data_IF_291694101004
#
_entry.id   IF_291694101004
#
_cell.length_a   1.000
_cell.length_b   1.000
_cell.length_c   1.000
_cell.angle_alpha   90.00
_cell.angle_beta   90.00
_cell.angle_gamma   90.00
#
_symmetry.space_group_name_H-M   'P 1'
#
loop_
_entity.id
_entity.type
_entity.pdbx_description
1 polymer ?
#
# COMPACT_ATOMS: atom_id res chain seq x y z
N UNK A 1 21.34 -30.54 -9.77
CA UNK A 1 19.70 -30.51 -10.61
C UNK A 1 19.65 -29.16 -9.91
N UNK A 2 19.16 -27.87 -10.39
CA UNK A 2 18.96 -26.69 -9.98
C UNK A 2 17.42 -26.79 -9.80
N UNK A 3 16.60 -25.68 -9.19
CA UNK A 3 15.80 -25.69 -8.68
C UNK A 3 14.88 -25.70 -10.11
N UNK A 4 15.39 -24.35 -10.71
CA UNK A 4 14.30 -24.32 -12.26
C UNK A 4 14.25 -25.62 -13.07
N UNK A 5 15.63 -26.66 -13.08
CA UNK A 5 15.52 -27.67 -13.50
C UNK A 5 15.10 -28.36 -13.04
N UNK A 6 14.57 -28.64 -11.91
CA UNK A 6 13.70 -29.47 -11.32
C UNK A 6 11.71 -28.99 -11.43
N UNK A 7 11.78 -27.72 -11.09
CA UNK A 7 9.98 -27.23 -11.29
C UNK A 7 9.85 -27.62 -12.26
N UNK A 8 10.70 -27.20 -13.91
CA UNK A 8 10.57 -27.50 -15.19
C UNK A 8 10.04 -28.71 -15.67
N UNK A 9 11.06 -29.95 -14.82
CA UNK A 9 10.71 -31.30 -14.63
C UNK A 9 9.40 -31.69 -14.49
N UNK A 10 8.87 -31.41 -13.44
CA UNK A 10 7.35 -31.17 -12.30
C UNK A 10 6.41 -31.07 -13.38
N UNK A 11 6.63 -29.71 -13.62
CA UNK A 11 5.52 -28.99 -14.40
C UNK A 11 5.24 -29.72 -15.92
N UNK A 12 6.16 -30.37 -16.99
CA UNK A 12 6.26 -30.98 -18.01
C UNK A 12 5.49 -32.71 -17.53
N UNK A 13 5.34 -33.45 -16.23
CA UNK A 13 4.70 -34.27 -16.00
C UNK A 13 2.98 -33.60 -15.19
N UNK A 14 2.82 -32.71 -14.85
CA UNK A 14 1.82 -31.97 -14.59
C UNK A 14 1.77 -31.89 -12.45
N UNK A 15 2.74 -32.43 -12.14
CA UNK A 15 3.06 -32.44 -10.83
C UNK A 15 3.21 -30.85 -10.43
N UNK A 16 2.03 -30.27 -9.40
CA UNK A 16 2.20 -29.19 -8.83
C UNK A 16 3.52 -28.95 -7.94
N UNK A 17 4.14 -27.91 -8.24
CA UNK A 17 5.43 -27.54 -7.06
C UNK A 17 5.51 -25.51 -7.40
N UNK A 18 6.24 -25.10 -6.75
CA UNK A 18 7.06 -24.25 -6.74
C UNK A 18 8.27 -23.90 -5.90
N UNK A 19 8.91 -23.00 -6.01
CA UNK A 19 10.33 -22.86 -5.58
C UNK A 19 9.79 -22.51 -4.10
N UNK A 20 10.20 -22.31 -3.27
CA UNK A 20 10.63 -21.89 -2.28
C UNK A 20 11.04 -20.14 -2.32
N UNK A 21 10.21 -19.37 -2.53
CA UNK A 21 11.02 -17.77 -2.70
C UNK A 21 10.98 -16.88 -1.37
N UNK A 22 12.32 -16.49 -1.23
CA UNK A 22 12.52 -15.28 -0.32
C UNK A 22 11.07 -14.59 -0.33
N UNK A 23 11.55 -13.07 1.08
CA UNK A 23 10.60 -11.59 0.83
C UNK A 23 11.08 -10.96 -0.28
N UNK A 24 12.44 -10.76 -0.70
CA UNK A 24 12.73 -10.25 -1.49
C UNK A 24 12.92 -10.44 -3.58
N UNK A 25 12.88 -11.64 -3.24
CA UNK A 25 12.32 -12.50 -4.64
C UNK A 25 10.28 -11.91 -4.96
N UNK A 26 9.74 -11.95 -4.08
CA UNK A 26 8.58 -11.46 -4.20
C UNK A 26 8.72 -9.99 -5.24
N UNK A 27 9.23 -9.03 -4.98
CA UNK A 27 9.32 -7.80 -5.81
C UNK A 27 9.40 -8.04 -7.02
N UNK A 28 10.70 -8.41 -7.89
CA UNK A 28 11.08 -9.51 -8.99
C UNK A 28 10.20 -9.95 -9.45
N UNK A 29 9.13 -10.79 -8.85
CA UNK A 29 8.38 -12.11 -9.30
C UNK A 29 7.40 -11.37 -10.45
N UNK A 30 7.45 -11.71 -11.82
CA UNK A 30 6.74 -11.43 -13.23
C UNK A 30 5.48 -11.46 -12.58
N UNK A 31 4.29 -12.54 -12.27
CA UNK A 31 2.92 -12.29 -11.63
C UNK A 31 2.94 -11.46 -10.87
N UNK A 32 3.63 -11.32 -9.79
CA UNK A 32 2.89 -10.04 -9.17
C UNK A 32 3.19 -8.50 -9.33
N UNK A 33 4.50 -8.42 -10.32
CA UNK A 33 4.61 -6.99 -11.38
C UNK A 33 3.45 -6.98 -12.11
N UNK A 34 2.95 -8.10 -13.07
CA UNK A 34 1.94 -8.03 -13.66
C UNK A 34 0.53 -7.38 -13.10
N UNK A 35 -0.03 -8.29 -11.90
CA UNK A 35 -1.61 -7.74 -10.75
C UNK A 35 -0.69 -6.27 -10.28
N UNK A 36 0.13 -5.75 -10.18
CA UNK A 36 0.88 -4.79 -9.42
C UNK A 36 -0.12 -4.79 -7.95
N UNK A 37 0.97 -5.97 -7.88
CA UNK A 37 0.59 -6.41 -6.23
C UNK A 37 1.30 -5.33 -5.03
N UNK A 38 2.50 -4.16 -5.50
CA UNK A 38 2.91 -3.66 -4.75
C UNK A 38 2.81 -2.03 -5.56
N UNK A 39 2.71 -0.89 -4.48
CA UNK A 39 2.67 0.59 -5.32
C UNK A 39 3.75 1.18 -4.29
N UNK A 40 4.85 1.47 -5.20
CA UNK A 40 6.13 2.22 -4.48
C UNK A 40 5.27 3.58 -3.92
N UNK A 41 5.57 3.43 -2.63
CA UNK A 41 5.11 4.81 -1.30
C UNK A 41 6.64 5.50 -1.23
N UNK A 42 6.09 6.79 -1.12
CA UNK A 42 7.42 7.49 -0.89
C UNK A 42 7.06 8.50 0.29
N UNK A 43 7.71 8.48 1.42
CA UNK A 43 7.50 9.89 2.85
C UNK A 43 9.17 10.26 2.83
N UNK A 44 9.13 11.24 3.99
CA UNK A 44 10.70 11.49 4.47
C UNK A 44 11.86 10.46 4.46
N UNK A 45 11.75 9.11 4.31
CA UNK A 45 12.57 8.38 4.40
C UNK A 45 12.79 7.63 3.53
N UNK A 46 12.32 8.04 2.48
CA UNK A 46 12.39 7.61 0.80
C UNK A 46 11.18 6.95 -0.10
N UNK A 47 11.95 5.87 -0.97
CA UNK A 47 11.03 5.26 -1.89
C UNK A 47 11.14 3.37 -1.13
N UNK A 48 9.57 2.89 -0.92
CA UNK A 48 9.76 1.70 -0.68
C UNK A 48 8.17 1.13 -1.29
N UNK A 49 8.29 -0.25 -0.86
CA UNK A 49 6.97 -0.78 -1.84
C UNK A 49 5.93 -0.92 0.06
N UNK A 50 4.23 -0.79 -0.59
CA UNK A 50 3.66 -1.14 0.14
C UNK A 50 2.76 -2.54 -0.25
N UNK A 51 1.94 -3.04 0.16
CA UNK A 51 1.59 -4.10 -0.68
C UNK A 51 -0.18 -3.72 -0.92
N UNK A 52 -0.56 -3.69 -2.09
CA UNK A 52 -1.61 -3.44 -2.63
C UNK A 52 -3.07 -4.72 -1.91
N UNK A 53 -4.18 -4.67 -2.12
CA UNK A 53 -5.34 -5.17 -1.40
C UNK A 53 -5.02 -6.60 -2.16
N UNK A 54 -4.94 -7.95 -1.66
CA UNK A 54 -5.51 -9.28 -2.41
C UNK A 54 -5.98 -9.25 -3.60
N UNK A 55 -7.02 -8.86 -4.05
CA UNK A 55 -8.18 -8.93 -4.95
C UNK A 55 -7.86 -7.87 -5.59
N UNK A 56 -8.52 -7.99 -6.99
CA UNK A 56 -8.83 -6.90 -7.78
C UNK A 56 -10.48 -6.40 -8.41
N UNK A 57 -10.58 -4.99 -8.72
CA UNK A 57 -11.93 -5.04 -8.85
C UNK A 57 -11.77 -4.54 -10.69
N UNK A 58 -12.67 -5.07 -11.48
CA UNK A 58 -12.51 -4.62 -12.89
C UNK A 58 -13.19 -3.43 -13.15
N UNK A 59 -13.67 -2.33 -12.09
CA UNK A 59 -14.29 -0.69 -12.31
C UNK A 59 -13.78 -0.29 -11.24
N UNK A 60 -13.21 -0.59 -10.33
CA UNK A 60 -12.30 0.18 -9.58
C UNK A 60 -10.64 0.08 -8.87
N UNK A 61 -9.95 1.12 -9.03
CA UNK A 61 -8.46 1.41 -8.24
C UNK A 61 -8.91 0.86 -6.76
N UNK A 62 -7.69 -0.29 -6.66
CA UNK A 62 -7.77 -0.56 -5.73
C UNK A 62 -6.41 -0.80 -4.75
N UNK A 63 -5.25 0.55 -5.91
CA UNK A 63 -4.09 0.52 -5.00
C UNK A 63 -4.23 1.36 -3.73
N UNK A 64 -3.16 0.63 -3.73
CA UNK A 64 -3.07 1.62 -1.89
C UNK A 64 -2.31 3.09 -2.45
N UNK A 65 -2.47 3.97 -1.64
CA UNK A 65 -2.25 5.22 -1.72
C UNK A 65 -0.50 5.69 -1.56
N UNK A 66 0.16 6.46 -2.86
CA UNK A 66 1.51 6.48 -2.48
C UNK A 66 1.84 7.48 -1.48
N UNK A 67 1.02 7.85 -0.46
CA UNK A 67 1.67 8.70 0.91
C UNK A 67 0.27 8.54 1.80
N UNK A 68 0.94 9.01 2.97
CA UNK A 68 0.33 9.04 4.14
C UNK A 68 -0.12 10.16 4.53
N UNK A 69 -1.08 10.76 5.16
CA UNK A 69 -1.07 12.38 5.99
C UNK A 69 -0.51 12.31 6.78
N UNK A 70 0.38 13.23 6.97
CA UNK A 70 1.23 14.39 8.21
C UNK A 70 -0.03 14.15 9.82
N UNK A 71 0.59 13.94 10.70
CA UNK A 71 0.10 14.56 12.21
C UNK A 71 -0.69 15.73 11.98
N UNK A 72 -2.29 15.99 12.13
CA UNK A 72 -2.99 16.75 12.22
C UNK A 72 -3.22 17.56 10.10
N UNK A 73 -2.68 16.82 9.12
CA UNK A 73 -2.76 17.19 8.50
C UNK A 73 -4.33 17.94 7.95
N UNK A 74 -5.41 16.73 8.18
CA UNK A 74 -6.52 16.96 7.52
C UNK A 74 -7.56 17.30 8.92
N UNK A 75 -7.14 17.57 9.79
CA UNK A 75 -7.65 18.37 11.07
C UNK A 75 -8.66 19.34 10.89
N UNK A 76 -8.30 20.58 10.03
CA UNK A 76 -9.12 21.82 9.84
C UNK A 76 -10.14 21.42 9.28
N UNK A 77 -10.05 20.79 7.97
CA UNK A 77 -10.76 20.28 7.05
C UNK A 77 -12.22 19.49 7.57
N UNK A 78 -12.03 18.25 8.35
CA UNK A 78 -12.58 17.54 8.97
C UNK A 78 -13.05 18.76 10.37
N UNK A 79 -12.68 19.28 10.97
CA UNK A 79 -13.70 20.11 11.85
C UNK A 79 -14.93 21.50 11.29
N UNK A 80 -14.32 21.91 10.00
CA UNK A 80 -15.04 22.37 9.00
C UNK A 80 -16.24 21.60 8.22
N UNK A 81 -15.76 20.88 7.82
CA UNK A 81 -16.45 19.83 6.74
C UNK A 81 -17.73 18.90 7.44
N UNK A 82 -17.17 17.91 8.63
CA UNK A 82 -17.75 17.52 8.99
C UNK A 82 -18.79 17.92 10.57
N UNK A 83 -17.71 18.97 11.45
CA UNK A 83 -18.45 19.01 12.56
C UNK A 83 -19.13 20.98 11.93
N UNK A 84 -18.91 21.30 10.85
CA UNK A 84 -19.27 22.59 10.75
C UNK A 84 -18.80 23.51 11.79
N UNK A 85 -17.55 23.61 12.24
CA UNK A 85 -17.10 24.26 13.12
C UNK A 85 -16.57 25.75 12.23
N UNK A 86 -16.62 26.94 12.20
CA UNK A 86 -16.19 28.18 11.81
C UNK A 86 -14.35 28.45 11.92
N UNK A 87 -13.57 28.91 11.15
CA UNK A 87 -12.00 28.97 11.38
C UNK A 87 -12.14 29.53 12.65
N UNK A 88 -12.96 30.43 13.62
CA UNK A 88 -13.19 31.15 15.34
C UNK A 88 -12.72 30.24 16.21
N UNK A 89 -13.87 29.37 15.88
CA UNK A 89 -14.20 28.38 16.90
C UNK A 89 -12.78 27.13 16.74
N UNK A 90 -12.46 26.76 15.32
CA UNK A 90 -11.19 25.94 15.48
C UNK A 90 -9.75 26.42 15.98
N UNK A 91 -9.51 27.90 15.60
CA UNK A 91 -8.74 28.52 16.83
C UNK A 91 -8.55 28.80 17.94
N UNK A 92 -9.72 28.59 18.54
CA UNK A 92 -10.32 28.60 19.83
C UNK A 92 -9.73 26.81 20.69
N UNK A 93 -9.94 26.11 20.33
CA UNK A 93 -9.80 24.77 19.84
C UNK A 93 -8.01 24.45 20.29
N UNK A 94 -7.47 25.37 18.99
CA UNK A 94 -6.01 25.45 19.17
C UNK A 94 -5.39 26.11 20.19
N UNK A 95 -6.22 27.27 20.60
CA UNK A 95 -5.40 27.98 21.75
C UNK A 95 -5.70 27.31 22.89
N UNK A 96 -6.51 26.32 23.39
CA UNK A 96 -6.71 25.51 24.12
C UNK A 96 -5.95 24.20 24.51
N UNK A 97 -5.44 23.82 23.45
CA UNK A 97 -4.73 22.63 22.97
C UNK A 97 -5.24 21.67 23.01
N UNK A 98 -6.34 21.48 22.82
CA UNK A 98 -7.91 20.40 22.17
C UNK A 98 -7.05 19.76 20.70
N UNK A 99 -6.44 20.51 20.30
CA UNK A 99 -6.08 19.88 18.17
C UNK A 99 -4.72 20.77 18.18
N UNK A 100 -4.06 19.87 17.43
CA UNK A 100 -2.65 20.89 17.27
C UNK A 100 -2.90 21.21 15.82
#
# INVERSE_FOLDING_TARGET
RTVEECEGQFDRHGVPCSRYNTPADLFDEPQLQHRGAFTVFNDDEGEYFVQNLPFQFASVDNATTPHSPSPGEHTDAVLADNLNLDENAIADLRKRGIVE
#
